data_IF_787891867371
#
_entry.id   IF_787891867371
#
_cell.length_a   1.000
_cell.length_b   1.000
_cell.length_c   1.000
_cell.angle_alpha   90.00
_cell.angle_beta   90.00
_cell.angle_gamma   90.00
#
_symmetry.space_group_name_H-M   'P 1'
#
loop_
_entity.id
_entity.type
_entity.pdbx_description
1 polymer ?
#
# COMPACT_ATOMS: atom_id res chain seq x y z
N UNK A 1 17.86 -23.79 -26.61
CA UNK A 1 17.83 -22.28 -27.21
C UNK A 1 19.45 -22.18 -27.63
N UNK A 2 19.74 -21.65 -28.45
CA UNK A 2 20.21 -20.85 -29.06
C UNK A 2 21.57 -20.56 -28.14
N UNK A 3 22.97 -20.82 -27.94
CA UNK A 3 24.05 -20.07 -26.58
C UNK A 3 24.79 -18.97 -27.22
N UNK A 4 23.65 -18.20 -27.63
CA UNK A 4 24.18 -16.66 -28.46
C UNK A 4 24.69 -15.61 -27.48
N UNK A 5 25.70 -15.62 -27.59
CA UNK A 5 26.19 -14.97 -26.21
C UNK A 5 26.10 -12.92 -26.93
N UNK A 6 25.03 -12.85 -26.32
CA UNK A 6 24.42 -11.36 -25.93
C UNK A 6 24.81 -10.71 -25.40
N UNK A 7 25.59 -10.54 -24.65
CA UNK A 7 26.54 -9.82 -24.35
C UNK A 7 27.98 -9.72 -24.92
N UNK A 8 28.39 -10.35 -25.51
CA UNK A 8 29.32 -10.22 -26.68
C UNK A 8 28.90 -9.47 -28.18
N UNK A 9 27.66 -9.67 -28.17
CA UNK A 9 27.22 -8.78 -29.15
C UNK A 9 26.50 -7.64 -29.25
N UNK A 10 26.22 -7.30 -27.85
CA UNK A 10 26.24 -5.50 -27.43
C UNK A 10 27.88 -5.39 -27.37
N UNK A 11 28.39 -5.43 -26.65
CA UNK A 11 29.91 -5.26 -26.72
C UNK A 11 30.61 -4.79 -28.02
N UNK A 12 30.74 -5.51 -28.88
CA UNK A 12 30.95 -5.70 -30.70
C UNK A 12 30.20 -4.24 -31.48
N UNK A 13 28.65 -4.12 -31.18
CA UNK A 13 27.90 -2.69 -31.36
C UNK A 13 28.08 -1.97 -30.93
N UNK A 14 28.24 -1.73 -29.72
CA UNK A 14 28.83 -0.55 -28.83
C UNK A 14 30.06 0.10 -29.42
N UNK A 15 31.08 -1.02 -29.38
CA UNK A 15 32.66 -0.93 -30.00
C UNK A 15 33.16 -0.46 -31.37
N UNK A 16 31.98 -0.86 -32.63
CA UNK A 16 31.90 0.07 -33.75
C UNK A 16 30.99 1.58 -33.58
N UNK A 17 29.77 1.79 -32.99
CA UNK A 17 28.49 3.03 -32.51
C UNK A 17 29.82 3.82 -31.86
N UNK A 18 30.60 3.24 -31.43
CA UNK A 18 31.86 4.63 -30.68
C UNK A 18 32.55 5.07 -31.50
N UNK A 19 33.58 4.13 -32.45
CA UNK A 19 34.55 4.37 -33.10
C UNK A 19 34.79 3.19 -33.65
N UNK A 20 34.12 3.33 -35.47
CA UNK A 20 34.22 2.51 -36.30
C UNK A 20 35.49 2.46 -37.27
N UNK A 21 36.73 1.36 -37.01
CA UNK A 21 37.72 0.91 -37.16
C UNK A 21 37.50 -0.11 -38.27
N UNK A 22 38.03 -0.64 -39.03
CA UNK A 22 38.55 -1.81 -39.56
C UNK A 22 37.98 -3.51 -38.66
N UNK A 23 39.06 -3.02 -38.18
CA UNK A 23 38.88 -4.30 -36.60
C UNK A 23 37.96 -4.30 -36.59
N UNK A 24 37.44 -3.43 -35.86
CA UNK A 24 35.57 -3.13 -34.81
C UNK A 24 34.95 -4.05 -36.36
N UNK A 25 34.89 -3.64 -37.15
CA UNK A 25 33.87 -3.95 -38.65
C UNK A 25 34.04 -5.36 -38.41
N UNK A 26 35.15 -5.86 -38.57
CA UNK A 26 35.25 -7.33 -38.82
C UNK A 26 34.86 -8.06 -37.84
N UNK A 27 35.14 -7.68 -36.67
CA UNK A 27 35.02 -8.41 -34.85
C UNK A 27 32.83 -8.34 -34.66
N UNK A 28 32.18 -6.97 -34.88
CA UNK A 28 31.18 -7.47 -34.88
C UNK A 28 30.33 -8.05 -36.53
N UNK A 29 30.66 -8.11 -37.72
CA UNK A 29 30.11 -9.36 -38.75
C UNK A 29 30.45 -11.06 -38.43
N UNK A 30 31.84 -10.86 -37.82
CA UNK A 30 32.09 -12.18 -37.71
C UNK A 30 30.66 -12.38 -36.45
N UNK A 31 30.68 -12.30 -35.51
CA UNK A 31 29.39 -12.35 -34.05
C UNK A 31 28.04 -12.00 -34.70
N UNK A 32 27.47 -11.11 -35.78
CA UNK A 32 26.15 -10.55 -36.28
C UNK A 32 25.80 -11.64 -37.93
N UNK A 33 26.29 -13.01 -37.32
CA UNK A 33 25.99 -14.08 -38.73
C UNK A 33 24.35 -13.95 -39.09
N UNK A 34 23.98 -14.51 -40.25
CA UNK A 34 22.66 -14.16 -40.33
C UNK A 34 21.67 -15.28 -38.95
N UNK A 35 22.38 -16.50 -39.13
CA UNK A 35 21.40 -17.50 -38.14
C UNK A 35 21.29 -16.59 -36.57
N UNK A 36 22.55 -15.71 -36.28
CA UNK A 36 22.33 -15.13 -34.76
C UNK A 36 21.07 -14.12 -34.99
N UNK A 37 21.01 -13.15 -35.90
CA UNK A 37 20.05 -12.32 -36.28
C UNK A 37 18.85 -12.86 -36.14
N UNK A 38 18.33 -14.33 -36.84
CA UNK A 38 17.23 -14.48 -37.00
C UNK A 38 16.75 -15.65 -35.78
N UNK A 39 17.78 -16.39 -34.98
CA UNK A 39 17.53 -16.54 -33.71
C UNK A 39 17.40 -15.44 -32.45
N UNK A 40 17.44 -14.69 -32.41
CA UNK A 40 17.32 -13.05 -32.00
C UNK A 40 16.18 -12.93 -32.04
N UNK A 41 15.25 -13.00 -33.63
CA UNK A 41 13.80 -12.64 -33.80
C UNK A 41 13.02 -13.43 -33.41
N UNK A 42 13.64 -14.99 -33.54
CA UNK A 42 12.45 -16.01 -32.99
C UNK A 42 12.46 -15.93 -31.88
N UNK A 43 13.24 -15.43 -30.48
CA UNK A 43 13.40 -15.35 -29.27
C UNK A 43 12.59 -13.91 -29.10
N UNK A 44 12.60 -13.00 -29.77
CA UNK A 44 11.51 -11.57 -29.37
C UNK A 44 10.15 -11.96 -29.57
N UNK A 45 10.05 -12.52 -30.86
CA UNK A 45 8.72 -13.42 -31.06
C UNK A 45 8.16 -14.04 -30.19
N UNK A 46 8.72 -15.06 -29.41
CA UNK A 46 8.73 -15.69 -28.75
C UNK A 46 8.25 -14.95 -26.81
N UNK A 47 9.41 -13.88 -26.69
CA UNK A 47 9.28 -12.99 -25.63
C UNK A 47 8.07 -12.61 -25.71
N UNK A 48 7.19 -11.70 -26.96
CA UNK A 48 6.51 -11.40 -26.91
C UNK A 48 4.93 -12.03 -26.69
N UNK A 49 5.03 -13.44 -27.28
CA UNK A 49 3.89 -14.11 -26.72
C UNK A 49 3.62 -14.52 -25.42
N UNK A 50 4.81 -14.90 -24.84
CA UNK A 50 5.10 -15.10 -23.51
C UNK A 50 4.44 -13.86 -22.77
N UNK A 51 4.86 -12.59 -22.71
CA UNK A 51 4.50 -11.38 -22.32
C UNK A 51 2.64 -11.22 -22.50
N UNK A 52 2.20 -11.34 -24.11
CA UNK A 52 0.45 -11.35 -23.78
C UNK A 52 0.00 -12.44 -23.59
N UNK A 53 0.43 -14.00 -23.08
CA UNK A 53 0.06 -14.89 -22.35
C UNK A 53 -0.02 -14.35 -20.58
N UNK A 54 0.62 -13.70 -19.86
CA UNK A 54 1.14 -13.06 -19.04
C UNK A 54 -0.09 -11.77 -18.54
N UNK A 55 0.29 -11.21 -19.71
CA UNK A 55 -0.70 -9.88 -19.51
C UNK A 55 -2.26 -10.19 -19.74
N UNK A 56 -2.46 -11.20 -20.23
CA UNK A 56 -3.83 -11.75 -20.08
C UNK A 56 -4.39 -12.50 -18.95
N UNK A 57 -3.31 -13.53 -18.19
CA UNK A 57 -3.73 -13.88 -17.00
C UNK A 57 -3.78 -13.27 -16.23
N UNK A 58 -2.85 -11.69 -15.90
CA UNK A 58 -2.64 -10.87 -15.25
C UNK A 58 -4.77 -10.41 -14.91
N UNK A 59 -4.87 -9.99 -16.14
CA UNK A 59 -5.81 -9.61 -16.30
C UNK A 59 -7.02 -10.37 -15.45
N UNK A 60 -7.10 -11.67 -15.92
CA UNK A 60 -8.13 -12.16 -15.42
C UNK A 60 -8.06 -12.37 -14.10
N UNK A 61 -6.45 -12.81 -13.40
CA UNK A 61 -6.73 -12.43 -12.02
C UNK A 61 -7.44 -11.29 -11.33
N UNK A 62 -7.11 -10.20 -11.99
CA UNK A 62 -7.49 -8.99 -11.41
C UNK A 62 -8.65 -8.96 -10.93
N UNK A 63 -9.42 -9.72 -12.81
CA UNK A 63 -10.93 -9.38 -12.07
C UNK A 63 -11.42 -10.56 -11.85
N UNK A 64 -10.67 -11.87 -11.04
CA UNK A 64 -11.34 -12.88 -10.18
C UNK A 64 -10.99 -12.29 -9.28
N UNK A 65 -9.85 -11.95 -8.53
CA UNK A 65 -10.14 -10.87 -7.03
C UNK A 65 -11.01 -9.88 -7.11
N UNK A 66 -11.32 -8.85 -7.81
CA UNK A 66 -12.70 -8.11 -8.12
C UNK A 66 -14.19 -8.59 -7.68
N UNK A 67 -14.04 -9.79 -8.42
CA UNK A 67 -15.54 -10.67 -8.16
C UNK A 67 -15.28 -11.22 -6.66
N UNK A 68 -14.18 -12.03 -5.93
CA UNK A 68 -14.15 -12.28 -4.88
C UNK A 68 -14.25 -11.47 -3.69
N UNK A 69 -13.66 -10.44 -3.97
CA UNK A 69 -14.29 -8.80 -3.03
C UNK A 69 -15.13 -8.52 -2.75
N UNK A 70 -16.03 -8.32 -3.88
CA UNK A 70 -17.84 -8.17 -4.06
C UNK A 70 -18.42 -9.02 -3.11
N UNK A 71 -17.95 -10.80 -3.47
CA UNK A 71 -18.79 -11.69 -2.81
C UNK A 71 -18.46 -11.71 -1.37
N UNK A 72 -17.16 -11.38 -0.79
CA UNK A 72 -16.91 -10.69 0.45
C UNK A 72 -17.76 -9.48 1.11
N UNK A 73 -17.60 -8.64 0.36
CA UNK A 73 -18.45 -7.42 1.17
C UNK A 73 -19.85 -8.05 1.20
N UNK A 74 -20.66 -8.64 0.27
CA UNK A 74 -22.12 -9.01 0.30
C UNK A 74 -21.95 -10.15 1.51
N UNK A 75 -21.38 -10.78 1.50
CA UNK A 75 -21.12 -11.96 2.86
C UNK A 75 -21.16 -11.10 3.88
N UNK A 76 -20.60 -10.31 3.98
CA UNK A 76 -20.27 -9.70 5.34
C UNK A 76 -21.84 -8.93 5.81
N UNK A 77 -22.07 -8.34 4.97
CA UNK A 77 -23.41 -7.62 4.96
C UNK A 77 -24.50 -8.46 5.52
N UNK A 78 -24.49 -9.64 4.93
CA UNK A 78 -25.39 -10.29 5.18
C UNK A 78 -25.81 -11.13 6.37
N UNK A 79 -24.35 -11.20 6.73
CA UNK A 79 -23.93 -11.39 8.54
C UNK A 79 -23.77 -10.56 9.28
N UNK A 80 -23.97 -9.27 8.80
CA UNK A 80 -23.85 -7.96 9.96
C UNK A 80 -25.66 -7.93 9.82
N UNK A 81 -26.54 -8.23 8.81
CA UNK A 81 -28.05 -8.15 8.85
C UNK A 81 -29.01 -9.35 9.32
N UNK A 82 -27.92 -10.37 9.54
CA UNK A 82 -28.21 -11.80 10.36
C UNK A 82 -28.08 -11.50 11.48
N UNK A 83 -26.91 -10.86 12.19
CA UNK A 83 -26.52 -10.72 13.52
C UNK A 83 -27.64 -9.21 14.05
N UNK A 84 -28.34 -7.93 13.22
CA UNK A 84 -29.40 -7.48 13.82
C UNK A 84 -30.64 -8.05 13.84
N UNK A 85 -30.95 -9.01 13.07
CA UNK A 85 -31.98 -10.04 13.12
C UNK A 85 -31.94 -10.79 14.36
N UNK A 86 -31.00 -11.38 14.63
CA UNK A 86 -30.59 -12.10 15.64
C UNK A 86 -30.97 -11.41 17.24
N UNK A 87 -29.81 -10.33 16.99
CA UNK A 87 -30.11 -8.82 18.42
C UNK A 87 -31.44 -9.08 18.73
N UNK A 88 -32.23 -8.36 17.90
CA UNK A 88 -34.03 -7.77 17.93
C UNK A 88 -34.44 -8.87 18.46
N UNK A 89 -34.63 -9.90 18.33
CA UNK A 89 -34.63 -11.72 18.51
C UNK A 89 -34.74 -11.50 19.94
N UNK A 90 -33.39 -12.05 20.21
CA UNK A 90 -32.84 -11.73 21.68
C UNK A 90 -33.30 -11.17 22.83
N UNK A 91 -33.33 -9.76 22.43
CA UNK A 91 -33.81 -8.39 22.70
C UNK A 91 -35.38 -8.31 23.57
N UNK A 92 -36.43 -9.35 22.36
CA UNK A 92 -37.85 -9.79 22.15
C UNK A 92 -37.42 -10.90 23.62
N UNK A 93 -36.94 -12.23 23.03
CA UNK A 93 -37.09 -12.88 24.12
C UNK A 93 -36.91 -12.70 25.52
N UNK A 94 -35.56 -11.91 25.54
CA UNK A 94 -35.24 -11.73 27.17
C UNK A 94 -36.46 -11.08 28.17
N UNK A 95 -37.53 -10.64 27.44
CA UNK A 95 -38.59 -9.92 27.83
C UNK A 95 -39.44 -11.08 28.22
N UNK A 96 -39.76 -12.35 27.70
CA UNK A 96 -40.34 -13.60 28.22
C UNK A 96 -39.58 -14.54 29.14
N UNK A 97 -38.35 -14.78 28.97
CA UNK A 97 -37.57 -15.56 29.62
C UNK A 97 -36.51 -14.63 30.55
N UNK A 98 -36.62 -14.67 31.91
CA UNK A 98 -35.59 -14.34 33.14
C UNK A 98 -34.31 -14.49 33.01
N UNK A 99 -33.99 -16.13 32.42
CA UNK A 99 -32.61 -16.64 32.36
C UNK A 99 -32.12 -17.33 31.39
N UNK A 100 -32.68 -16.25 30.20
CA UNK A 100 -32.72 -16.21 28.86
C UNK A 100 -30.60 -16.48 28.59
N UNK A 101 -30.08 -15.51 29.15
CA UNK A 101 -28.62 -15.60 28.92
C UNK A 101 -28.06 -17.07 29.82
N UNK A 102 -28.03 -17.20 30.95
CA UNK A 102 -27.91 -18.33 31.85
C UNK A 102 -28.22 -19.57 30.61
N UNK A 103 -28.84 -19.77 29.74
CA UNK A 103 -29.35 -21.28 29.06
C UNK A 103 -28.33 -21.41 28.59
N UNK A 104 -27.55 -22.95 28.43
CA UNK A 104 -26.73 -23.27 28.28
C UNK A 104 -26.11 -23.62 26.51
N UNK A 105 -27.50 -23.64 25.47
CA UNK A 105 -27.41 -23.34 23.77
C UNK A 105 -27.00 -22.08 23.75
N UNK A 106 -27.54 -20.88 24.78
CA UNK A 106 -27.24 -19.43 24.49
C UNK A 106 -25.55 -19.36 25.25
N UNK A 107 -24.95 -19.52 26.04
CA UNK A 107 -23.48 -19.48 26.53
C UNK A 107 -22.93 -20.26 25.19
N UNK A 108 -23.43 -21.70 24.60
CA UNK A 108 -21.76 -22.02 23.83
C UNK A 108 -22.49 -21.57 22.13
N UNK A 109 -23.44 -20.77 22.15
CA UNK A 109 -23.43 -20.09 20.93
C UNK A 109 -22.33 -18.89 21.43
N UNK A 110 -22.67 -18.15 22.42
CA UNK A 110 -21.89 -17.10 22.36
C UNK A 110 -20.27 -17.13 22.45
N UNK A 111 -20.41 -18.26 23.34
CA UNK A 111 -18.23 -19.20 23.08
C UNK A 111 -18.10 -19.18 21.70
N UNK A 112 -19.39 -20.25 20.60
CA UNK A 112 -18.41 -19.92 19.62
C UNK A 112 -18.23 -19.43 18.55
N UNK A 113 -18.65 -17.96 19.07
CA UNK A 113 -18.94 -16.75 18.68
C UNK A 113 -17.79 -15.84 18.85
N UNK A 114 -17.29 -15.88 20.30
CA UNK A 114 -15.74 -15.54 20.50
C UNK A 114 -14.88 -16.30 19.82
N UNK A 115 -15.12 -17.75 19.43
CA UNK A 115 -13.96 -18.35 19.46
C UNK A 115 -13.81 -18.02 17.80
N UNK A 116 -15.11 -17.81 17.01
CA UNK A 116 -15.25 -17.23 15.33
C UNK A 116 -13.75 -16.05 15.98
N UNK A 117 -14.58 -15.18 16.11
CA UNK A 117 -13.65 -13.92 15.82
C UNK A 117 -12.28 -13.74 16.19
N UNK A 118 -12.01 -14.85 17.07
CA UNK A 118 -10.12 -14.76 17.06
C UNK A 118 -9.62 -15.28 15.92
N UNK A 119 -10.67 -16.20 14.72
CA UNK A 119 -9.94 -15.78 13.51
C UNK A 119 -9.66 -14.56 12.66
N UNK A 120 -9.24 -13.61 13.39
CA UNK A 120 -8.68 -12.21 12.92
C UNK A 120 -8.54 -12.48 11.30
N UNK A 121 -8.91 -12.59 10.07
CA UNK A 121 -8.41 -11.65 9.06
C UNK A 121 -8.71 -9.99 9.70
N UNK A 122 -7.76 -9.52 10.13
CA UNK A 122 -7.61 -7.85 10.38
C UNK A 122 -8.15 -7.85 8.94
N UNK A 123 -9.36 -6.83 9.07
CA UNK A 123 -9.65 -6.09 7.84
C UNK A 123 -8.30 -5.45 7.45
N UNK A 124 -7.70 -5.74 6.62
CA UNK A 124 -6.85 -5.07 6.12
C UNK A 124 -7.49 -3.68 5.55
N UNK A 125 -7.83 -2.89 5.86
CA UNK A 125 -8.03 -1.61 5.53
C UNK A 125 -6.89 -1.11 4.40
N UNK A 126 -7.02 -1.94 3.51
CA UNK A 126 -6.76 -1.04 2.27
C UNK A 126 -7.20 0.01 1.98
N UNK A 127 -7.19 0.87 3.38
CA UNK A 127 -7.42 2.39 2.89
C UNK A 127 -6.30 2.31 1.83
N UNK A 128 -6.60 2.76 0.05
CA UNK A 128 -6.03 3.09 -0.50
C UNK A 128 -6.87 4.17 -0.74
N UNK A 129 -7.02 5.05 0.45
CA UNK A 129 -7.21 6.51 0.21
C UNK A 129 -7.25 6.78 -0.78
N UNK A 130 -7.77 6.66 -1.88
CA UNK A 130 -7.43 7.22 -3.03
C UNK A 130 -7.66 9.29 -3.37
N UNK A 131 -8.22 9.57 -1.81
CA UNK A 131 -7.56 10.68 -1.36
C UNK A 131 -6.71 11.49 -0.59
N UNK A 132 -5.36 11.19 -1.18
CA UNK A 132 -4.13 11.95 -0.98
C UNK A 132 -4.36 13.15 -1.26
N UNK A 133 -5.73 14.29 -1.64
CA UNK A 133 -5.81 15.18 -1.88
C UNK A 133 -6.39 15.93 -0.55
N UNK A 134 -6.52 16.35 0.67
CA UNK A 134 -6.98 16.69 1.45
C UNK A 134 -6.22 16.49 2.47
N UNK A 135 -5.53 15.68 3.24
CA UNK A 135 -4.52 15.62 4.48
C UNK A 135 -3.32 16.51 4.09
N UNK A 136 -3.10 17.96 4.40
CA UNK A 136 -2.12 18.72 4.41
C UNK A 136 -2.72 20.18 4.27
N UNK A 137 -4.16 20.52 4.72
CA UNK A 137 -4.86 21.65 4.39
C UNK A 137 -3.85 22.45 5.75
N UNK A 138 -2.33 23.32 4.96
CA UNK A 138 -2.10 24.60 5.91
C UNK A 138 -2.92 25.34 6.52
N UNK A 139 -3.04 25.03 8.55
CA UNK A 139 -3.94 26.08 8.87
C UNK A 139 -4.02 25.10 10.24
N UNK A 140 -5.04 25.98 10.87
CA UNK A 140 -5.19 25.35 12.44
C UNK A 140 -5.99 24.13 12.75
N UNK A 141 -5.59 22.77 12.71
CA UNK A 141 -5.78 21.74 13.28
C UNK A 141 -5.44 21.29 14.90
N UNK A 142 -6.98 20.92 14.71
CA UNK A 142 -6.99 20.46 16.33
C UNK A 142 -5.93 18.95 16.42
N UNK A 143 -5.07 19.40 17.43
CA UNK A 143 -4.06 17.89 17.41
C UNK A 143 -4.56 16.38 17.32
N UNK A 144 -5.62 15.91 17.49
CA UNK A 144 -6.17 14.97 17.43
C UNK A 144 -6.29 14.39 16.09
N UNK A 145 -6.79 15.75 15.31
CA UNK A 145 -6.57 14.84 14.02
C UNK A 145 -5.24 15.28 12.99
N UNK A 146 -4.02 15.11 13.74
CA UNK A 146 -2.65 15.64 13.21
C UNK A 146 -1.86 14.14 13.29
N UNK A 147 -1.34 13.63 11.60
CA UNK A 147 -1.24 12.24 11.98
C UNK A 147 0.43 12.40 11.15
N UNK A 148 1.28 11.27 11.28
CA UNK A 148 2.24 11.09 11.13
C UNK A 148 3.06 11.40 9.41
N UNK A 149 3.47 12.25 9.27
CA UNK A 149 3.93 12.40 7.84
C UNK A 149 3.73 14.19 7.86
N UNK A 150 2.58 14.95 8.96
CA UNK A 150 2.11 16.15 8.77
C UNK A 150 3.45 17.31 9.27
N UNK A 151 3.43 18.70 8.68
CA UNK A 151 4.46 19.15 9.61
C UNK A 151 3.48 20.52 9.92
N UNK A 152 4.25 20.53 11.86
CA UNK A 152 3.34 21.16 12.69
C UNK A 152 4.62 22.38 12.76
N UNK A 153 3.95 23.56 12.99
CA UNK A 153 4.81 24.80 13.38
C UNK A 153 4.32 24.88 14.97
N UNK A 154 5.90 24.83 15.85
CA UNK A 154 5.80 25.16 17.29
C UNK A 154 6.48 25.92 17.51
N UNK A 155 6.34 27.13 18.31
CA UNK A 155 7.30 28.42 19.11
C UNK A 155 8.09 28.22 17.82
N UNK A 156 7.76 28.42 16.47
CA UNK A 156 7.83 29.12 15.28
C UNK A 156 9.41 28.17 14.45
N UNK A 157 9.71 27.03 15.18
CA UNK A 157 10.06 26.16 14.15
C UNK A 157 9.11 24.70 13.75
N UNK A 158 9.36 24.60 12.46
CA UNK A 158 8.45 23.24 11.63
C UNK A 158 9.00 21.92 12.30
N UNK A 159 8.46 20.98 12.37
CA UNK A 159 8.97 19.58 12.91
C UNK A 159 7.79 18.88 11.81
N UNK A 160 8.16 17.54 11.48
CA UNK A 160 7.73 16.64 11.15
C UNK A 160 6.65 15.72 12.22
N UNK A 161 5.88 15.02 11.89
CA UNK A 161 5.36 14.47 13.10
C UNK A 161 5.81 13.01 12.68
N UNK A 162 6.49 12.29 14.03
CA UNK A 162 6.52 10.61 13.33
C UNK A 162 5.86 9.72 14.01
N UNK A 163 5.28 10.14 14.94
CA UNK A 163 3.51 9.29 15.34
C UNK A 163 2.51 10.30 16.31
N UNK A 164 1.82 9.90 16.33
CA UNK A 164 0.77 10.82 17.02
C UNK A 164 -0.12 10.25 18.35
N UNK A 165 -0.11 10.02 19.27
CA UNK A 165 -0.42 9.17 20.79
C UNK A 165 -1.30 10.24 21.21
N UNK A 166 -2.60 9.23 22.07
CA UNK A 166 -3.64 9.66 22.75
C UNK A 166 -4.17 8.90 23.66
N UNK A 167 -4.35 9.54 25.10
CA UNK A 167 -3.70 8.69 26.51
C UNK A 167 -4.71 10.08 27.14
N UNK A 168 -6.37 9.23 27.87
CA UNK A 168 -6.79 9.84 28.88
C UNK A 168 -7.22 11.39 29.00
N UNK A 169 -7.33 12.30 27.47
CA UNK A 169 -7.34 13.31 27.04
C UNK A 169 -6.26 14.60 26.54
N UNK A 170 -5.30 13.58 26.52
CA UNK A 170 -4.29 14.23 25.66
C UNK A 170 -3.68 13.69 24.72
N UNK A 171 -3.12 14.68 23.67
CA UNK A 171 -2.92 14.32 22.60
C UNK A 171 -0.86 14.40 22.52
N UNK A 172 0.06 13.50 22.18
CA UNK A 172 1.08 13.63 22.48
C UNK A 172 1.58 13.89 20.57
N UNK A 173 2.20 14.52 20.19
CA UNK A 173 2.76 14.47 18.67
C UNK A 173 4.59 14.24 19.20
N UNK A 174 5.23 12.84 18.64
CA UNK A 174 6.48 12.72 18.31
C UNK A 174 6.83 13.10 16.99
N UNK A 175 8.14 13.93 17.10
CA UNK A 175 8.61 14.78 16.22
C UNK A 175 10.01 13.79 15.39
N UNK A 176 9.96 14.09 14.08
CA UNK A 176 11.52 13.33 14.00
C UNK A 176 12.34 14.31 14.48
N UNK A 177 13.07 13.56 15.31
CA UNK A 177 14.62 14.42 15.48
C UNK A 177 14.59 14.02 17.27
N UNK A 178 13.28 13.71 17.96
CA UNK A 178 13.29 13.14 19.24
C UNK A 178 12.70 14.20 20.25
N UNK A 179 12.16 15.20 19.74
CA UNK A 179 11.16 16.46 20.38
C UNK A 179 9.83 15.95 20.32
N UNK A 180 9.43 16.16 21.44
CA UNK A 180 7.54 16.34 21.52
C UNK A 180 6.88 17.21 21.83
N UNK A 181 5.42 17.28 21.63
CA UNK A 181 4.49 18.21 21.97
C UNK A 181 4.10 17.66 22.45
N UNK A 182 2.91 17.67 23.82
CA UNK A 182 2.22 17.37 24.33
C UNK A 182 1.15 18.72 24.44
N UNK A 183 -0.28 17.99 24.38
CA UNK A 183 -1.74 19.44 24.65
C UNK A 183 -2.41 18.14 25.13
N UNK A 184 -3.69 19.23 25.60
CA UNK A 184 -4.84 18.64 25.19
C UNK A 184 -5.66 18.25 23.82
N UNK A 185 -6.30 17.07 23.87
CA UNK A 185 -7.19 16.82 22.12
C UNK A 185 -8.10 17.72 21.49
N UNK A 186 -8.50 18.49 21.91
CA UNK A 186 -8.62 20.28 21.17
C UNK A 186 -7.64 20.85 21.14
N UNK A 187 -6.65 21.11 21.39
CA UNK A 187 -5.50 21.85 21.04
C UNK A 187 -5.33 22.56 19.78
N UNK A 188 -5.87 23.05 19.25
CA UNK A 188 -4.92 24.02 18.24
C UNK A 188 -3.54 23.87 17.80
N UNK A 189 -3.04 23.25 16.59
CA UNK A 189 -1.92 23.14 16.56
C UNK A 189 -1.73 24.19 14.83
N UNK A 190 -0.66 24.96 14.76
CA UNK A 190 -0.88 25.25 13.35
C UNK A 190 0.28 24.01 12.20
N UNK A 191 -0.90 23.02 11.27
CA UNK A 191 -0.30 22.71 10.71
C UNK A 191 0.43 23.19 9.07
N UNK A 192 1.36 23.08 8.64
CA UNK A 192 2.02 23.52 7.40
C UNK A 192 2.17 22.69 6.40
N UNK A 193 2.53 23.40 5.55
CA UNK A 193 2.70 22.71 4.46
C UNK A 193 4.13 22.25 4.30
N UNK A 194 4.63 20.95 3.53
CA UNK A 194 6.08 20.50 3.94
C UNK A 194 6.76 21.77 3.57
N UNK A 195 8.33 21.74 4.05
CA UNK A 195 8.91 22.63 3.73
C UNK A 195 9.55 22.21 2.57
N UNK A 196 8.91 23.27 1.48
CA UNK A 196 9.90 22.96 -0.12
C UNK A 196 11.46 22.62 0.52
N UNK A 197 12.54 21.95 0.06
CA UNK A 197 13.73 22.11 0.51
C UNK A 197 14.15 23.05 -0.62
N UNK A 198 14.38 24.07 0.11
CA UNK A 198 15.24 25.12 -0.40
C UNK A 198 16.49 24.75 -0.78
N UNK A 199 17.09 24.72 -1.56
CA UNK A 199 18.35 24.12 -2.32
C UNK A 199 19.46 24.56 -1.26
N UNK A 200 20.38 23.99 -0.91
CA UNK A 200 21.60 24.20 -0.18
C UNK A 200 22.94 24.77 -1.14
N UNK A 201 22.83 25.80 -0.71
CA UNK A 201 23.67 26.85 -1.41
C UNK A 201 25.23 26.52 -0.66
N UNK A 202 25.72 25.58 -0.61
CA UNK A 202 27.52 25.59 -0.52
C UNK A 202 27.81 27.27 -0.59
N UNK A 203 28.13 27.80 0.11
CA UNK A 203 29.20 28.89 0.27
C UNK A 203 30.43 28.50 0.86
N UNK A 204 31.23 28.22 -0.33
CA UNK A 204 32.77 28.20 -0.43
C UNK A 204 33.34 29.38 0.95
N UNK A 205 33.75 29.29 1.54
CA UNK A 205 34.77 30.12 2.42
C UNK A 205 35.65 29.87 3.14
#
# INVERSE_FOLDING_TARGET
MSNIDKQALREAAVAIETVATPQKLLAFRVKVTPQVVLALLDENLQLQREKDAIEAVALALRDDMRQAREQLEAAEKRINDYHTVLNNLAAVARRYLPDYDEHPDIQAADDLLESAAGIGVKQQEDSVDSDVGSRNQPGMVVAVHIGAGDFVKVKGQVFEVEETDFDDHDVTLWFVGGNALKCAAGCPVEVVSAPVAAGIKVKES
#
